data_IF_358763005183
#
_entry.id   IF_358763005183
#
_cell.length_a   1.000
_cell.length_b   1.000
_cell.length_c   1.000
_cell.angle_alpha   90.00
_cell.angle_beta   90.00
_cell.angle_gamma   90.00
#
_symmetry.space_group_name_H-M   'P 1'
#
loop_
_entity.id
_entity.type
_entity.pdbx_description
1 polymer ?
#
# COMPACT_ATOMS: atom_id res chain seq x y z
N UNK A 1 -11.27 -4.96 7.63
CA UNK A 1 -10.68 -4.76 8.89
C UNK A 1 -9.07 -3.80 8.70
N UNK A 2 -9.07 -2.88 9.67
CA UNK A 2 -7.46 -2.35 9.96
C UNK A 2 -6.99 -3.27 11.19
N UNK A 3 -5.50 -3.19 11.44
CA UNK A 3 -4.63 -3.16 12.71
C UNK A 3 -4.38 -1.54 13.13
N UNK A 4 -4.72 -1.20 14.03
CA UNK A 4 -4.49 -0.30 14.99
C UNK A 4 -3.66 -1.13 16.53
N UNK A 5 -2.88 0.10 17.25
CA UNK A 5 -2.48 -0.40 18.45
C UNK A 5 -4.16 -0.76 19.13
N UNK A 6 -4.14 -1.43 20.29
CA UNK A 6 -5.72 -1.31 21.76
C UNK A 6 -4.98 0.20 22.12
N UNK A 7 -6.06 1.23 21.85
CA UNK A 7 -6.44 2.45 22.59
C UNK A 7 -6.42 2.65 23.94
N UNK A 8 -6.96 1.14 24.29
CA UNK A 8 -6.98 1.21 26.09
C UNK A 8 -5.40 0.01 26.61
N UNK A 9 -4.91 -0.48 26.05
CA UNK A 9 -3.82 -1.30 26.38
C UNK A 9 -3.13 -1.78 25.43
N UNK A 10 -1.65 -0.96 25.12
CA UNK A 10 -0.95 -0.98 24.10
C UNK A 10 -0.33 -2.65 23.94
N UNK A 11 -0.06 -3.21 23.15
CA UNK A 11 0.31 -5.04 23.08
C UNK A 11 -0.76 -6.13 23.33
N UNK A 12 -2.17 -5.80 23.43
CA UNK A 12 -2.90 -6.60 23.84
C UNK A 12 -3.93 -6.82 22.45
N UNK A 13 -3.78 -7.82 21.79
CA UNK A 13 -4.88 -7.99 20.79
C UNK A 13 -6.62 -7.57 21.05
N UNK A 14 -7.23 -7.02 20.18
CA UNK A 14 -8.08 -6.63 20.52
C UNK A 14 -8.99 -6.66 18.85
N UNK A 15 -10.19 -7.00 18.67
CA UNK A 15 -11.10 -6.58 17.89
C UNK A 15 -12.04 -5.04 18.51
N UNK A 16 -12.36 -4.22 17.62
CA UNK A 16 -13.18 -3.17 17.80
C UNK A 16 -14.40 -2.97 16.73
N UNK A 17 -15.32 -2.30 16.75
CA UNK A 17 -15.66 -1.47 15.85
C UNK A 17 -15.66 -0.16 15.99
N UNK A 18 -15.25 0.53 14.89
CA UNK A 18 -15.35 2.14 14.52
C UNK A 18 -16.36 2.62 13.91
N UNK A 19 -16.20 4.20 13.86
CA UNK A 19 -17.16 5.01 13.07
C UNK A 19 -16.20 5.19 11.69
N UNK A 20 -16.91 4.79 10.93
CA UNK A 20 -15.76 5.55 9.36
C UNK A 20 -16.40 6.64 9.01
N UNK A 21 -15.59 7.52 8.47
CA UNK A 21 -15.97 8.37 7.59
C UNK A 21 -16.27 8.15 5.98
N UNK A 22 -17.54 8.04 5.05
CA UNK A 22 -17.58 7.95 3.86
C UNK A 22 -17.50 8.94 3.23
N UNK A 23 -17.12 8.87 2.00
CA UNK A 23 -17.48 10.35 1.04
C UNK A 23 -18.08 9.48 -0.19
N UNK A 24 -19.07 10.27 -0.57
CA UNK A 24 -19.63 10.17 -1.64
C UNK A 24 -19.11 11.55 -2.93
N UNK A 25 -18.65 10.75 -4.18
CA UNK A 25 -18.69 11.52 -5.42
C UNK A 25 -20.14 11.90 -5.90
N UNK A 26 -19.83 13.39 -6.64
CA UNK A 26 -21.09 13.14 -7.72
C UNK A 26 -21.22 12.74 -8.77
N UNK A 27 -20.08 11.74 -9.19
CA UNK A 27 -19.96 10.51 -9.89
C UNK A 27 -20.03 9.33 -9.90
N UNK A 28 -20.58 8.58 -10.56
CA UNK A 28 -20.93 6.52 -10.66
C UNK A 28 -19.49 6.66 -10.90
N UNK A 29 -18.72 5.53 -9.60
CA UNK A 29 -17.74 4.90 -9.63
C UNK A 29 -17.57 3.79 -8.79
N UNK A 30 -18.17 2.86 -10.67
CA UNK A 30 -17.75 1.42 -10.43
C UNK A 30 -16.88 0.89 -10.23
N UNK A 31 -16.12 0.10 -9.01
CA UNK A 31 -15.32 -0.38 -8.54
C UNK A 31 -15.87 -2.13 -9.29
N UNK A 32 -14.91 -2.98 -9.80
CA UNK A 32 -15.19 -4.28 -10.13
C UNK A 32 -14.05 -5.13 -9.09
N UNK A 33 -13.93 -5.06 -8.04
CA UNK A 33 -13.57 -5.49 -6.45
C UNK A 33 -14.34 -6.50 -5.76
N UNK A 34 -14.52 -7.45 -6.22
CA UNK A 34 -15.24 -8.33 -5.75
C UNK A 34 -14.88 -9.11 -4.08
N UNK A 35 -13.94 -8.65 -4.12
CA UNK A 35 -13.41 -9.17 -2.33
C UNK A 35 -12.68 -8.22 -1.59
N UNK A 36 -12.27 -7.00 -1.90
CA UNK A 36 -11.35 -6.37 -1.40
C UNK A 36 -11.71 -5.54 -0.40
N UNK A 37 -12.10 -6.14 0.53
CA UNK A 37 -13.28 -5.18 2.10
C UNK A 37 -12.16 -4.51 3.00
N UNK A 38 -11.43 -4.15 2.99
CA UNK A 38 -10.37 -3.23 3.89
C UNK A 38 -9.80 -1.78 3.60
N UNK A 39 -9.56 -0.96 4.99
CA UNK A 39 -9.40 0.37 4.49
C UNK A 39 -7.35 0.14 4.07
N UNK A 40 -7.23 -0.75 4.50
CA UNK A 40 -5.66 -0.73 3.85
C UNK A 40 -5.11 -1.19 2.24
N UNK A 41 -5.99 -1.22 1.47
CA UNK A 41 -5.80 -1.15 0.14
C UNK A 41 -6.37 0.32 -0.57
N UNK A 42 -6.83 1.52 0.57
CA UNK A 42 -6.94 2.68 0.41
C UNK A 42 -5.78 3.26 -0.59
N UNK A 43 -4.42 2.84 -0.39
CA UNK A 43 -3.47 3.29 -1.51
C UNK A 43 -3.17 2.86 -2.55
N UNK A 44 -4.05 1.45 -2.63
CA UNK A 44 -3.78 1.07 -4.18
C UNK A 44 -5.16 1.52 -5.22
N UNK A 45 -6.13 1.81 -4.23
CA UNK A 45 -7.13 2.32 -4.97
C UNK A 45 -6.83 3.79 -5.48
N UNK A 46 -6.40 4.84 -4.92
CA UNK A 46 -5.80 5.86 -5.16
C UNK A 46 -5.29 5.99 -6.51
N UNK A 47 -3.94 5.31 -6.10
CA UNK A 47 -2.98 4.80 -7.23
C UNK A 47 -3.95 4.68 -8.64
N UNK A 48 -4.60 3.57 -8.60
CA UNK A 48 -5.41 3.11 -9.93
C UNK A 48 -6.63 4.00 -10.64
N UNK A 49 -6.89 4.82 -9.54
CA UNK A 49 -7.96 6.03 -9.65
C UNK A 49 -6.93 7.53 -10.79
N UNK A 50 -5.94 7.55 -10.09
CA UNK A 50 -4.88 8.60 -10.55
C UNK A 50 -4.37 7.97 -12.26
N UNK A 51 -3.83 6.51 -12.03
CA UNK A 51 -3.78 5.82 -13.65
C UNK A 51 -4.83 6.01 -13.78
N UNK A 52 -6.48 6.09 -14.07
CA UNK A 52 -7.60 6.12 -15.29
C UNK A 52 -7.40 7.28 -15.30
N UNK A 53 -7.17 8.73 -14.69
CA UNK A 53 -7.39 10.12 -14.62
C UNK A 53 -6.40 10.57 -15.31
N UNK A 54 -4.94 10.04 -15.29
CA UNK A 54 -3.88 10.64 -16.20
C UNK A 54 -3.83 9.69 -17.07
N UNK A 55 -2.90 10.48 -18.16
CA UNK A 55 -3.00 10.20 -19.72
C UNK A 55 -1.81 9.71 -19.65
N UNK A 56 -2.04 7.96 -20.26
CA UNK A 56 -0.50 6.86 -19.81
C UNK A 56 -1.07 5.77 -18.60
N UNK A 57 -0.31 4.72 -19.16
CA UNK A 57 -0.26 3.70 -18.79
C UNK A 57 0.56 3.45 -17.53
N UNK A 58 -0.09 3.97 -16.31
CA UNK A 58 1.20 4.27 -15.32
C UNK A 58 2.16 2.94 -14.51
N UNK A 59 1.23 1.90 -15.28
CA UNK A 59 2.30 0.31 -14.86
C UNK A 59 2.41 -0.36 -15.65
N UNK A 60 2.42 0.29 -16.94
CA UNK A 60 2.75 -0.36 -18.20
C UNK A 60 2.52 -1.25 -17.82
N UNK A 61 1.42 -1.97 -18.28
CA UNK A 61 1.19 -3.71 -18.39
C UNK A 61 2.13 -4.47 -17.10
N UNK A 62 2.62 -3.82 -15.84
CA UNK A 62 3.15 -4.37 -15.28
C UNK A 62 2.54 -5.27 -13.93
N UNK A 63 2.60 -6.05 -13.23
CA UNK A 63 1.97 -6.76 -12.05
C UNK A 63 2.92 -5.80 -10.99
N UNK A 64 1.90 -4.57 -10.17
CA UNK A 64 2.05 -3.96 -9.38
C UNK A 64 0.82 -4.23 -8.12
N UNK A 65 1.38 -4.65 -7.24
CA UNK A 65 0.89 -4.55 -5.69
C UNK A 65 0.74 -3.74 -4.81
N UNK A 66 0.46 -3.54 -3.88
CA UNK A 66 0.90 -2.46 -2.39
C UNK A 66 -0.89 -2.86 -1.27
N UNK A 67 -0.02 -1.97 -0.38
CA UNK A 67 -0.62 -1.84 0.94
C UNK A 67 -0.59 -0.75 1.37
N UNK A 68 -1.34 -0.14 2.61
CA UNK A 68 -1.64 1.24 2.85
C UNK A 68 -3.26 2.13 3.10
N UNK A 69 -3.35 2.10 4.28
CA UNK A 69 -4.78 3.19 4.40
C UNK A 69 -4.00 4.26 3.66
N UNK A 70 -5.53 5.21 3.65
CA UNK A 70 -5.26 6.33 2.48
C UNK A 70 -5.88 7.40 3.56
N UNK A 71 -5.38 8.52 3.82
CA UNK A 71 -5.92 9.41 4.30
C UNK A 71 -6.37 10.50 3.63
N UNK A 72 -7.20 11.60 3.63
CA UNK A 72 -7.58 12.48 2.67
C UNK A 72 -6.42 13.50 2.20
N UNK A 73 -5.34 13.96 2.87
CA UNK A 73 -4.31 14.97 3.08
C UNK A 73 -3.29 13.99 2.12
N UNK A 74 -3.57 12.47 1.75
CA UNK A 74 -2.41 11.73 0.58
C UNK A 74 -1.34 11.23 1.63
N UNK A 75 -1.76 11.17 2.82
CA UNK A 75 -0.86 10.13 3.66
C UNK A 75 -1.31 9.20 4.02
N UNK A 76 0.04 8.07 3.76
CA UNK A 76 -0.42 6.89 3.79
C UNK A 76 -0.09 6.10 5.43
N UNK A 77 -0.95 5.69 5.55
CA UNK A 77 -0.88 5.04 7.36
C UNK A 77 -1.33 3.40 7.34
N UNK A 78 -1.16 3.00 8.46
CA UNK A 78 -0.81 1.34 9.18
C UNK A 78 -1.59 0.25 9.00
N UNK A 79 -1.00 -1.00 8.95
CA UNK A 79 -1.79 -1.50 8.41
C UNK A 79 -1.81 -3.02 9.00
N UNK A 80 -1.97 -4.34 9.07
CA UNK A 80 -1.85 -5.33 9.54
C UNK A 80 -1.58 -6.83 8.36
N UNK A 81 -0.52 -7.32 9.32
CA UNK A 81 -0.39 -8.80 8.14
C UNK A 81 0.71 -8.47 6.82
N UNK A 82 1.73 -7.69 7.60
CA UNK A 82 2.41 -7.36 6.33
C UNK A 82 3.02 -8.82 5.36
N UNK A 83 3.03 -9.87 6.59
CA UNK A 83 4.27 -11.08 5.96
C UNK A 83 3.17 -12.09 4.98
N UNK A 84 1.87 -12.04 5.44
CA UNK A 84 0.72 -12.65 4.83
C UNK A 84 0.79 -11.93 3.40
N UNK A 85 0.62 -10.40 2.98
CA UNK A 85 0.43 -9.38 1.54
C UNK A 85 1.72 -9.67 0.81
N UNK A 86 2.83 -9.67 1.96
CA UNK A 86 4.14 -10.04 0.53
C UNK A 86 3.97 -11.50 0.19
N UNK A 87 3.96 -11.90 0.61
CA UNK A 87 4.12 -13.53 -0.07
C UNK A 87 2.58 -13.73 -0.78
N UNK A 88 1.16 -13.11 -0.63
CA UNK A 88 0.10 -12.99 -1.37
C UNK A 88 0.18 -12.44 -3.09
N UNK A 89 0.91 -10.75 -2.28
CA UNK A 89 1.57 -10.46 -3.95
C UNK A 89 2.28 -11.15 -4.93
N UNK A 90 3.09 -11.75 -4.10
CA UNK A 90 4.20 -12.47 -5.07
C UNK A 90 3.55 -13.80 -5.64
N UNK A 91 2.81 -14.32 -4.79
CA UNK A 91 1.83 -15.25 -5.14
C UNK A 91 0.76 -14.94 -6.41
N UNK A 92 0.61 -14.05 -6.12
CA UNK A 92 -0.34 -13.48 -7.39
C UNK A 92 0.66 -12.95 -8.33
N UNK A 93 1.97 -12.81 -8.74
CA UNK A 93 2.87 -12.37 -9.82
C UNK A 93 3.52 -10.79 -9.76
N UNK A 94 2.55 -10.21 -8.37
CA UNK A 94 3.61 -9.35 -8.64
C UNK A 94 5.26 -8.90 -8.58
N UNK A 95 5.82 -7.63 -9.30
CA UNK A 95 6.86 -7.82 -9.05
C UNK A 95 7.27 -6.78 -8.17
N UNK A 96 6.42 -5.24 -8.29
CA UNK A 96 6.39 -4.55 -7.59
C UNK A 96 5.37 -4.48 -6.47
N UNK A 97 5.92 -3.92 -4.60
CA UNK A 97 5.33 -4.30 -3.98
C UNK A 97 5.08 -2.31 -2.79
N UNK A 98 3.92 -1.85 -3.33
CA UNK A 98 3.92 -0.62 -1.96
C UNK A 98 3.91 -0.91 -0.93
N UNK A 99 4.96 -0.27 -0.03
CA UNK A 99 4.47 -0.57 1.74
C UNK A 99 4.66 0.48 2.72
N UNK A 100 3.62 1.24 3.68
CA UNK A 100 4.10 2.21 4.01
C UNK A 100 5.14 2.28 4.58
N UNK A 101 6.38 2.62 4.95
CA UNK A 101 7.48 3.27 5.30
C UNK A 101 7.73 2.48 6.44
N UNK A 102 7.22 2.75 7.50
CA UNK A 102 7.13 2.39 8.83
C UNK A 102 6.79 0.97 9.10
N UNK A 103 6.41 0.24 7.72
CA UNK A 103 6.67 -1.15 8.14
C UNK A 103 7.57 -2.13 7.33
N UNK A 104 8.83 -1.67 6.99
CA UNK A 104 9.97 -1.66 5.96
C UNK A 104 10.79 -2.72 7.24
N UNK A 105 11.08 -2.28 8.86
CA UNK A 105 11.37 -2.97 9.61
C UNK A 105 10.99 -4.31 9.82
N UNK A 106 9.67 -4.39 9.83
CA UNK A 106 8.44 -5.78 9.91
C UNK A 106 8.82 -6.57 8.45
N UNK A 107 8.85 -6.14 7.13
CA UNK A 107 8.57 -6.76 5.92
C UNK A 107 10.52 -7.36 6.27
N UNK A 108 11.25 -6.95 6.89
CA UNK A 108 12.55 -7.34 6.88
C UNK A 108 12.53 -9.24 7.07
N UNK A 109 13.64 -10.20 6.41
CA UNK A 109 13.82 -11.32 6.24
C UNK A 109 11.82 -12.05 5.89
N UNK A 110 11.03 -11.45 5.15
CA UNK A 110 9.81 -11.93 4.94
C UNK A 110 9.63 -11.31 3.29
N UNK A 111 10.31 -10.87 2.71
CA UNK A 111 10.34 -10.23 1.27
C UNK A 111 10.74 -11.85 0.61
N UNK A 112 9.92 -11.91 -0.40
CA UNK A 112 10.14 -13.16 -1.03
C UNK A 112 10.72 -12.40 -2.50
N UNK A 113 11.71 -13.65 -2.77
CA UNK A 113 12.71 -13.78 -4.12
C UNK A 113 11.43 -13.55 -5.25
N UNK A 114 11.83 -11.90 -5.85
CA UNK A 114 11.58 -11.25 -7.54
C UNK A 114 10.88 -10.59 -6.92
N UNK A 115 10.06 -10.28 -5.61
CA UNK A 115 9.69 -8.87 -5.14
C UNK A 115 10.14 -7.85 -4.48
N UNK A 116 9.96 -6.76 -5.48
CA UNK A 116 10.68 -5.30 -5.20
C UNK A 116 9.83 -4.87 -4.35
N UNK A 117 10.03 -4.26 -2.78
CA UNK A 117 9.36 -3.77 -1.83
C UNK A 117 9.89 -2.38 -1.46
N UNK A 118 8.98 -1.70 -2.01
CA UNK A 118 9.48 -0.15 -1.75
C UNK A 118 8.15 0.79 -1.22
N UNK A 119 9.22 1.30 0.66
CA UNK A 119 8.11 2.18 1.03
C UNK A 119 7.83 3.39 0.97
N UNK A 120 6.60 4.08 0.84
CA UNK A 120 5.98 5.00 0.26
C UNK A 120 5.70 5.60 2.08
N UNK A 121 5.27 6.85 1.71
CA UNK A 121 4.53 7.57 3.38
C UNK A 121 3.74 8.33 2.96
N UNK A 122 3.56 8.71 1.50
CA UNK A 122 2.50 9.75 0.76
C UNK A 122 1.88 8.86 -0.53
N UNK A 123 0.63 9.31 -1.01
CA UNK A 123 0.12 9.03 -2.38
C UNK A 123 0.71 9.54 -3.60
N UNK A 124 1.74 10.80 -3.34
CA UNK A 124 2.90 11.29 -4.53
C UNK A 124 3.96 10.52 -4.35
N UNK A 125 3.89 9.19 -3.34
CA UNK A 125 5.57 8.80 -3.22
C UNK A 125 5.28 7.66 -3.45
N UNK A 126 4.15 7.52 -3.73
CA UNK A 126 3.40 5.87 -4.58
C UNK A 126 3.27 5.78 -5.61
N UNK A 127 2.52 7.21 -6.19
CA UNK A 127 2.79 7.39 -7.98
C UNK A 127 4.36 7.67 -8.38
N UNK A 128 5.27 8.34 -7.56
CA UNK A 128 6.69 8.49 -8.59
C UNK A 128 7.31 6.67 -8.40
N UNK A 129 7.23 6.17 -7.20
CA UNK A 129 7.45 5.01 -7.36
C UNK A 129 7.50 4.00 -8.52
N UNK A 130 6.12 4.44 -8.80
CA UNK A 130 5.48 3.29 -9.75
C UNK A 130 6.20 3.75 -10.98
N UNK A 131 6.16 4.94 -11.44
CA UNK A 131 6.50 5.65 -12.24
C UNK A 131 8.08 5.54 -12.50
N UNK A 132 8.82 5.71 -11.80
CA UNK A 132 10.15 5.40 -11.95
C UNK A 132 10.44 4.37 -12.13
N UNK A 133 9.56 3.41 -11.25
CA UNK A 133 10.38 1.67 -11.91
C UNK A 133 9.41 1.03 -12.98
N UNK A 134 9.16 1.75 -13.47
CA UNK A 134 7.73 1.04 -14.99
C UNK A 134 8.97 2.02 -15.74
N UNK A 135 10.00 3.15 -15.58
CA UNK A 135 10.62 3.59 -16.46
C UNK A 135 12.18 2.72 -16.23
N UNK A 136 12.23 2.00 -15.77
CA UNK A 136 13.58 1.19 -15.36
C UNK A 136 14.36 2.05 -14.52
N UNK A 137 14.06 2.94 -13.75
CA UNK A 137 14.69 3.94 -12.51
C UNK A 137 14.94 2.90 -11.51
N UNK A 138 15.76 3.18 -10.91
CA UNK A 138 16.04 2.44 -9.27
C UNK A 138 15.28 2.82 -7.98
N UNK A 139 14.43 2.24 -7.51
CA UNK A 139 13.32 2.51 -6.53
C UNK A 139 14.27 2.14 -5.17
N UNK A 140 13.99 2.66 -4.09
CA UNK A 140 13.98 2.18 -2.54
C UNK A 140 13.77 0.57 -2.74
N UNK A 141 14.40 0.16 -2.02
CA UNK A 141 14.09 -1.08 -1.10
C UNK A 141 13.63 -1.27 0.30
N UNK A 142 13.08 -1.76 0.48
CA UNK A 142 12.77 -2.31 2.39
C UNK A 142 14.03 -3.53 2.24
N UNK A 143 15.00 -3.77 3.50
CA UNK A 143 14.97 -2.50 4.53
C UNK A 143 15.48 -1.42 4.33
N UNK A 144 14.82 0.04 4.69
CA UNK A 144 15.84 0.82 4.52
C UNK A 144 16.95 0.95 5.26
N UNK A 145 17.81 1.00 5.62
CA UNK A 145 18.77 1.51 6.13
C UNK A 145 18.51 2.70 7.30
N UNK A 146 18.60 2.41 8.41
CA UNK A 146 18.11 3.93 9.01
C UNK A 146 19.23 4.89 8.72
N UNK A 147 19.23 5.82 8.87
CA UNK A 147 20.30 7.20 8.53
C UNK A 147 20.16 7.17 10.12
N UNK A 148 21.33 7.34 10.60
CA UNK A 148 21.18 7.48 11.99
C UNK A 148 21.55 9.07 12.58
N UNK A 149 20.62 8.68 13.44
CA UNK A 149 20.51 9.91 14.22
C UNK A 149 19.63 11.09 14.38
#
# INVERSE_FOLDING_TARGET
>A
MTSADNPDNPGTPYIGIGVGMFYAAEFDINFTLQDVGGPSAGTMFAVGIIDKLTPGDLAKGRHIAGTGTMAPDGTVGPIGGIRQKLAGARGAGAELFLIPAMHCKEAEGFIPDGLTVTPITTLTDAVKAVETWTSGGTVSSCPVSEVGS
#
